data_IF_295115689810
#
_entry.id   IF_295115689810
#
_cell.length_a   1.000
_cell.length_b   1.000
_cell.length_c   1.000
_cell.angle_alpha   90.00
_cell.angle_beta   90.00
_cell.angle_gamma   90.00
#
_symmetry.space_group_name_H-M   'P 1'
#
loop_
_entity.id
_entity.type
_entity.pdbx_description
1 polymer ?
#
# COMPACT_ATOMS: atom_id res chain seq x y z
N UNK A 1 -30.66 17.57 26.11
CA UNK A 1 -30.23 17.58 24.45
C UNK A 1 -29.22 18.60 24.49
N UNK A 2 -28.69 19.49 25.54
CA UNK A 2 -27.46 19.70 26.05
C UNK A 2 -26.43 18.59 26.38
N UNK A 3 -27.02 18.18 27.32
CA UNK A 3 -25.64 17.15 28.17
C UNK A 3 -25.56 15.80 27.30
N UNK A 4 -26.55 15.56 26.18
CA UNK A 4 -26.28 14.74 25.18
C UNK A 4 -25.50 15.30 23.46
N UNK A 5 -25.39 16.59 23.40
CA UNK A 5 -24.44 17.37 22.51
C UNK A 5 -23.15 17.32 23.23
N UNK A 6 -22.94 17.57 24.21
CA UNK A 6 -21.89 17.48 24.84
C UNK A 6 -20.69 16.12 24.80
N UNK A 7 -21.81 14.89 25.07
CA UNK A 7 -21.54 13.68 25.06
C UNK A 7 -21.19 12.93 23.68
N UNK A 8 -21.39 13.60 22.67
CA UNK A 8 -21.52 13.78 21.14
C UNK A 8 -20.21 14.17 20.36
N UNK A 9 -19.55 14.87 21.39
CA UNK A 9 -18.39 15.65 21.06
C UNK A 9 -18.84 16.98 19.79
N UNK A 10 -20.12 17.39 20.37
CA UNK A 10 -20.08 18.64 19.02
C UNK A 10 -20.23 19.88 19.83
N UNK A 11 -19.42 20.18 20.88
CA UNK A 11 -18.43 21.40 21.46
C UNK A 11 -16.78 20.89 21.48
N UNK A 12 -16.39 22.04 21.29
CA UNK A 12 -14.71 22.07 21.49
C UNK A 12 -14.15 22.35 23.07
N UNK A 13 -13.10 22.28 23.84
CA UNK A 13 -12.84 22.52 24.88
C UNK A 13 -13.38 24.06 25.44
N UNK A 14 -13.69 24.90 24.53
CA UNK A 14 -13.47 26.44 24.88
C UNK A 14 -15.32 26.65 24.79
N UNK A 15 -16.19 25.26 24.93
CA UNK A 15 -17.54 25.75 24.54
C UNK A 15 -18.14 26.09 23.55
N UNK A 16 -17.09 26.24 22.13
CA UNK A 16 -17.88 26.43 21.16
C UNK A 16 -18.26 25.04 20.53
N UNK A 17 -19.48 25.89 19.92
CA UNK A 17 -20.05 24.74 19.00
C UNK A 17 -19.66 24.00 18.16
N UNK A 18 -19.42 22.86 17.59
CA UNK A 18 -18.54 22.16 16.41
C UNK A 18 -19.86 22.16 15.39
N UNK A 19 -19.56 22.72 13.86
CA UNK A 19 -20.58 22.30 13.04
C UNK A 19 -20.04 21.07 12.34
N UNK A 20 -20.87 19.94 11.81
CA UNK A 20 -20.10 19.22 10.48
C UNK A 20 -19.81 20.09 9.32
N UNK A 21 -18.70 19.27 9.41
CA UNK A 21 -17.88 20.00 7.76
C UNK A 21 -18.75 19.22 6.60
N UNK A 22 -20.20 19.91 5.86
CA UNK A 22 -20.83 19.03 4.90
C UNK A 22 -20.37 19.47 3.58
N UNK A 23 -20.55 18.74 2.58
CA UNK A 23 -20.36 18.89 1.13
C UNK A 23 -20.53 20.23 0.70
N UNK A 24 -22.72 20.70 1.41
CA UNK A 24 -23.06 21.70 0.99
C UNK A 24 -21.95 23.35 1.65
N UNK A 25 -20.96 22.78 1.98
CA UNK A 25 -19.95 24.04 2.60
C UNK A 25 -19.00 24.48 1.51
N UNK A 26 -19.18 25.32 1.03
CA UNK A 26 -18.28 25.90 -0.25
C UNK A 26 -16.87 25.94 0.43
N UNK A 27 -16.38 25.73 1.76
CA UNK A 27 -15.11 25.39 2.00
C UNK A 27 -14.71 24.03 2.83
N UNK A 28 -15.45 23.28 2.62
CA UNK A 28 -15.64 21.54 2.76
C UNK A 28 -14.32 20.88 2.84
N UNK A 29 -13.28 21.01 1.33
CA UNK A 29 -12.23 20.81 1.04
C UNK A 29 -11.37 21.17 2.04
N UNK A 30 -11.17 23.03 2.01
CA UNK A 30 -9.76 23.80 2.69
C UNK A 30 -10.54 23.83 4.36
N UNK A 31 -11.36 23.69 4.64
CA UNK A 31 -11.45 23.43 6.36
C UNK A 31 -11.12 22.00 6.45
N UNK A 32 -10.83 20.85 5.51
CA UNK A 32 -10.56 19.73 6.46
C UNK A 32 -9.16 19.51 6.10
N UNK A 33 -8.47 20.15 4.82
CA UNK A 33 -7.13 20.54 4.86
C UNK A 33 -6.67 20.83 5.83
N UNK A 34 -6.75 21.96 6.53
CA UNK A 34 -6.30 22.88 7.78
C UNK A 34 -6.40 22.14 8.92
N UNK A 35 -7.16 21.47 8.85
CA UNK A 35 -7.29 20.64 10.13
C UNK A 35 -6.31 18.99 9.62
N UNK A 36 -6.15 18.69 8.91
CA UNK A 36 -5.40 17.78 8.64
C UNK A 36 -4.01 17.89 8.73
N UNK A 37 -3.96 19.66 8.24
CA UNK A 37 -2.05 19.99 8.34
C UNK A 37 -1.71 20.30 9.68
N UNK A 38 -2.44 20.50 10.69
CA UNK A 38 -1.45 20.54 11.67
C UNK A 38 -1.63 19.51 12.06
N UNK A 39 -2.27 18.55 12.03
CA UNK A 39 -1.98 17.56 12.80
C UNK A 39 -0.93 16.12 11.82
N UNK A 40 -0.69 16.63 11.28
CA UNK A 40 0.41 15.56 10.06
C UNK A 40 2.12 16.72 10.92
N UNK A 41 1.53 17.97 11.09
CA UNK A 41 2.52 18.91 11.30
C UNK A 41 3.10 18.21 13.26
N UNK A 42 2.32 17.82 13.88
CA UNK A 42 2.66 17.36 14.90
C UNK A 42 3.44 15.50 14.72
N UNK A 43 2.60 15.13 13.78
CA UNK A 43 2.68 13.64 13.59
C UNK A 43 4.16 13.34 12.96
N UNK A 44 4.41 14.51 12.37
CA UNK A 44 5.98 14.70 11.59
C UNK A 44 6.90 15.03 13.26
N UNK A 45 6.73 15.68 13.98
CA UNK A 45 7.75 15.68 15.16
C UNK A 45 7.67 14.77 16.19
N UNK A 46 6.78 13.89 15.98
CA UNK A 46 6.53 12.29 16.70
C UNK A 46 7.43 11.17 16.13
N UNK A 47 7.77 11.28 14.98
CA UNK A 47 8.43 10.22 14.30
C UNK A 47 10.34 10.65 14.70
N UNK A 48 10.94 9.43 14.42
CA UNK A 48 12.48 9.40 15.00
C UNK A 48 12.59 9.42 13.27
N UNK A 49 14.11 10.09 13.06
CA UNK A 49 14.20 10.28 11.77
C UNK A 49 14.69 9.30 10.90
N UNK A 50 14.29 8.03 10.85
CA UNK A 50 13.93 7.14 9.98
C UNK A 50 12.86 6.65 10.03
N UNK A 51 12.50 6.98 10.65
CA UNK A 51 10.76 6.68 10.89
C UNK A 51 9.75 6.87 9.67
N UNK A 52 8.67 6.32 9.58
CA UNK A 52 7.27 6.48 8.56
C UNK A 52 6.31 6.63 8.95
N UNK A 53 5.20 7.21 8.27
CA UNK A 53 3.98 7.00 8.71
C UNK A 53 2.89 6.55 7.51
N UNK A 54 2.04 5.94 7.83
CA UNK A 54 1.43 5.17 6.95
C UNK A 54 -0.18 6.12 7.27
N UNK A 55 -1.04 6.62 6.21
CA UNK A 55 -1.91 7.69 6.22
C UNK A 55 -3.12 6.50 5.07
N UNK A 56 -4.14 6.28 6.13
CA UNK A 56 -5.37 5.54 5.04
C UNK A 56 -6.33 6.66 4.72
N UNK A 57 -6.83 6.79 3.30
CA UNK A 57 -7.54 8.00 3.08
C UNK A 57 -8.23 6.80 1.62
N UNK A 58 -9.86 7.77 1.67
CA UNK A 58 -10.18 7.06 0.40
C UNK A 58 -10.23 8.01 -0.81
N UNK A 59 -11.17 8.10 -1.84
CA UNK A 59 -10.46 8.71 -3.59
C UNK A 59 -11.07 10.07 -3.37
N UNK A 60 -11.95 10.69 -1.69
CA UNK A 60 -12.43 11.96 -2.08
C UNK A 60 -11.55 13.20 -2.03
N UNK A 61 -10.35 12.74 -1.52
CA UNK A 61 -9.39 13.32 -0.61
C UNK A 61 -7.90 13.03 -0.63
N UNK A 62 -7.75 12.06 -1.57
CA UNK A 62 -6.43 11.66 -1.73
C UNK A 62 -5.22 12.47 -2.12
N UNK A 63 -6.06 13.30 -3.15
CA UNK A 63 -5.04 13.82 -4.12
C UNK A 63 -4.72 15.93 -3.06
N UNK A 64 -5.73 16.04 -2.43
CA UNK A 64 -5.37 16.83 -1.44
C UNK A 64 -4.39 16.49 0.10
N UNK A 65 -4.44 15.47 0.36
CA UNK A 65 -3.82 14.67 0.96
C UNK A 65 -2.26 14.57 1.08
N UNK A 66 -2.34 14.11 -0.59
CA UNK A 66 -0.62 13.72 -0.51
C UNK A 66 -0.17 15.00 -1.49
N UNK A 67 -0.55 16.35 -1.17
CA UNK A 67 -0.17 17.40 -1.68
C UNK A 67 0.50 18.08 0.06
N UNK A 68 -0.74 17.63 0.69
CA UNK A 68 -0.32 18.39 2.43
C UNK A 68 0.80 17.42 3.03
N UNK A 69 1.05 16.54 2.18
CA UNK A 69 2.05 15.51 2.56
C UNK A 69 3.16 15.95 2.27
N UNK A 70 3.28 16.20 0.77
CA UNK A 70 4.82 16.99 -0.13
C UNK A 70 4.87 18.18 0.71
N UNK A 71 4.20 18.73 1.01
CA UNK A 71 4.43 20.04 1.94
C UNK A 71 5.32 20.00 3.51
N UNK A 72 4.65 18.92 4.11
CA UNK A 72 4.41 18.48 5.46
C UNK A 72 6.10 17.64 5.65
N UNK A 73 5.97 16.40 4.68
CA UNK A 73 7.14 15.69 5.18
C UNK A 73 8.30 15.76 4.26
N UNK A 74 8.02 16.55 2.92
CA UNK A 74 8.95 16.83 1.49
C UNK A 74 8.85 15.67 0.62
N UNK A 75 8.00 16.32 -0.76
CA UNK A 75 8.10 15.36 -1.98
C UNK A 75 8.96 13.99 -2.14
N UNK A 76 10.37 14.41 -1.73
CA UNK A 76 11.49 13.40 -1.99
C UNK A 76 11.33 12.34 -0.84
N UNK A 77 10.82 12.41 0.19
CA UNK A 77 10.25 11.58 1.25
C UNK A 77 9.20 10.52 0.82
N UNK A 78 8.37 10.84 0.17
CA UNK A 78 7.50 9.94 -0.57
C UNK A 78 7.80 8.30 -0.53
N UNK A 79 7.52 7.84 0.00
CA UNK A 79 7.48 6.03 -0.39
C UNK A 79 6.75 5.41 -1.39
N UNK A 80 5.80 5.56 -1.06
CA UNK A 80 4.46 4.77 -2.21
C UNK A 80 3.25 4.91 -1.52
N UNK A 81 1.93 4.49 -2.59
CA UNK A 81 1.07 4.56 -2.33
C UNK A 81 0.22 3.15 -2.31
N UNK A 82 -0.36 3.01 -1.28
CA UNK A 82 -0.98 1.02 -1.82
C UNK A 82 -2.10 1.58 -1.76
N UNK A 83 -2.60 0.51 -2.88
CA UNK A 83 -4.23 0.36 -2.71
C UNK A 83 -4.51 -1.16 -1.65
N UNK A 84 -5.38 -0.76 -0.34
CA UNK A 84 -6.13 -1.16 0.62
C UNK A 84 -7.31 -1.76 -0.12
N UNK A 85 -7.34 -3.27 0.11
CA UNK A 85 -9.01 -3.67 -0.21
C UNK A 85 -10.08 -3.61 0.79
N UNK A 86 -10.79 -2.94 0.51
CA UNK A 86 -11.77 -2.84 1.87
C UNK A 86 -13.45 -3.74 1.62
N UNK A 87 -13.66 -4.14 0.24
CA UNK A 87 -15.10 -4.89 0.28
C UNK A 87 -14.29 -6.11 -0.64
N UNK A 88 -15.02 -7.41 -0.56
CA UNK A 88 -14.76 -8.60 -1.38
C UNK A 88 -16.50 -8.74 -1.79
N UNK A 89 -17.35 -8.46 -1.38
CA UNK A 89 -19.16 -8.45 -2.03
C UNK A 89 -19.64 -7.15 -2.81
N UNK A 90 -19.70 -7.34 -3.83
CA UNK A 90 -20.93 -6.49 -5.01
C UNK A 90 -21.94 -5.74 -3.86
N UNK A 91 -21.60 -4.69 -4.21
CA UNK A 91 -22.75 -3.48 -3.18
C UNK A 91 -23.50 -2.98 -4.54
N UNK A 92 -24.37 -2.60 -5.05
CA UNK A 92 -25.58 -1.87 -5.64
C UNK A 92 -24.41 -0.18 -5.42
N UNK A 93 -23.91 -0.14 -6.67
CA UNK A 93 -23.00 1.00 -6.53
C UNK A 93 -23.77 2.04 -7.81
N UNK A 94 -23.49 3.27 -7.56
CA UNK A 94 -23.77 4.24 -8.95
C UNK A 94 -23.38 3.80 -9.85
N UNK A 95 -23.83 3.91 -11.29
CA UNK A 95 -22.89 3.64 -12.52
C UNK A 95 -22.56 1.97 -12.69
N UNK A 96 -23.09 0.97 -11.74
CA UNK A 96 -22.69 -0.49 -11.78
C UNK A 96 -21.01 -0.50 -11.56
N UNK A 97 -20.13 0.06 -11.11
CA UNK A 97 -18.76 0.05 -10.99
C UNK A 97 -18.68 0.27 -9.05
N UNK A 98 -17.79 -0.69 -8.92
CA UNK A 98 -17.78 -0.92 -7.47
C UNK A 98 -16.59 -0.60 -7.11
N UNK A 99 -16.16 0.84 -6.24
CA UNK A 99 -14.94 0.81 -5.86
C UNK A 99 -14.56 0.10 -4.17
N UNK A 100 -13.58 -1.48 -4.91
CA UNK A 100 -13.60 -1.88 -3.82
C UNK A 100 -11.98 -1.97 -2.59
N UNK A 101 -11.38 -0.47 -3.43
CA UNK A 101 -10.29 -0.07 -2.41
C UNK A 101 -10.46 1.37 -1.94
N UNK A 102 -9.53 1.48 -0.90
CA UNK A 102 -9.05 2.56 -0.80
C UNK A 102 -6.95 2.83 -0.59
N UNK A 103 -7.34 3.71 -0.36
CA UNK A 103 -5.49 4.22 -0.56
C UNK A 103 -4.53 4.23 1.24
N UNK A 104 -3.45 3.97 1.11
CA UNK A 104 -2.31 4.07 2.16
C UNK A 104 -1.55 4.74 1.71
N UNK A 105 -1.10 6.31 2.09
CA UNK A 105 0.10 6.65 1.86
C UNK A 105 0.85 6.80 2.47
N UNK A 106 2.32 6.24 1.97
CA UNK A 106 3.48 6.29 2.87
C UNK A 106 4.35 7.30 2.88
N UNK A 107 4.99 8.14 3.76
CA UNK A 107 5.77 8.78 3.30
C UNK A 107 6.89 8.62 4.92
N UNK A 108 8.41 8.49 4.70
CA UNK A 108 9.57 8.92 5.82
C UNK A 108 9.26 10.00 5.82
N UNK A 109 10.16 10.20 7.35
CA UNK A 109 10.58 11.39 8.20
C UNK A 109 11.74 11.97 7.24
N UNK A 110 12.34 11.34 6.91
CA UNK A 110 13.97 11.33 6.00
C UNK A 110 14.30 10.49 4.96
N UNK A 111 15.49 10.98 4.39
CA UNK A 111 16.48 10.16 3.72
C UNK A 111 17.02 8.92 4.44
N UNK A 112 16.81 8.77 6.54
CA UNK A 112 17.33 7.90 6.50
C UNK A 112 16.48 6.39 6.85
N UNK A 113 15.34 6.78 6.42
CA UNK A 113 14.23 5.59 6.47
C UNK A 113 14.69 4.53 5.25
N UNK A 114 15.10 3.33 6.00
CA UNK A 114 15.13 1.75 4.71
C UNK A 114 13.98 1.16 5.14
N UNK A 115 13.47 0.47 3.96
CA UNK A 115 12.67 -0.14 4.18
C UNK A 115 13.23 -1.23 4.23
N UNK A 116 13.91 -2.22 5.25
CA UNK A 116 14.11 -3.76 5.64
C UNK A 116 13.37 -4.75 5.04
N UNK A 117 13.65 -5.36 4.25
CA UNK A 117 12.96 -6.97 4.33
C UNK A 117 14.29 -7.21 4.79
N UNK A 118 14.26 -8.03 5.79
CA UNK A 118 15.90 -8.95 5.42
C UNK A 118 14.83 -10.58 4.81
N UNK A 119 15.60 -10.42 3.88
CA UNK A 119 15.60 -11.57 2.61
C UNK A 119 16.18 -13.18 3.42
N UNK A 120 15.42 -13.57 3.03
CA UNK A 120 16.48 -14.84 3.28
C UNK A 120 17.43 -15.23 2.46
N UNK A 121 18.85 -15.58 3.47
CA UNK A 121 20.21 -15.79 2.10
C UNK A 121 20.00 -16.32 1.30
N UNK A 122 19.96 -16.53 0.26
CA UNK A 122 19.97 -16.57 -1.36
C UNK A 122 21.17 -18.18 -1.78
N UNK A 123 21.19 -19.12 -1.14
CA UNK A 123 22.09 -20.00 -1.75
C UNK A 123 21.99 -20.13 -3.56
N UNK A 124 23.33 -19.87 -3.75
CA UNK A 124 23.69 -20.18 -5.15
C UNK A 124 24.78 -21.42 -5.20
N UNK A 125 24.35 -21.69 -6.25
CA UNK A 125 25.37 -23.22 -7.02
C UNK A 125 26.30 -22.92 -7.85
N UNK A 126 27.64 -23.30 -7.65
CA UNK A 126 27.96 -23.43 -9.36
C UNK A 126 28.49 -24.28 -9.84
N UNK A 127 28.33 -24.93 -10.88
CA UNK A 127 28.81 -26.16 -11.24
C UNK A 127 30.02 -26.01 -12.72
N UNK A 128 30.81 -27.12 -12.45
CA UNK A 128 31.96 -26.89 -13.38
C UNK A 128 31.28 -26.26 -15.54
N UNK A 129 30.02 -26.40 -15.57
CA UNK A 129 29.65 -26.60 -17.12
C UNK A 129 29.43 -25.15 -17.13
N UNK A 130 29.37 -24.39 -15.86
CA UNK A 130 28.59 -23.01 -15.93
C UNK A 130 29.92 -22.36 -14.81
N UNK A 131 31.21 -22.63 -15.19
CA UNK A 131 32.04 -21.29 -14.32
C UNK A 131 31.76 -20.05 -14.60
N UNK A 132 32.03 -19.19 -13.19
CA UNK A 132 31.51 -18.07 -13.07
C UNK A 132 30.69 -17.39 -13.87
N UNK A 133 29.37 -18.08 -13.56
CA UNK A 133 27.80 -18.21 -13.66
C UNK A 133 26.85 -18.86 -12.93
N UNK A 134 26.98 -18.31 -11.39
CA UNK A 134 26.18 -19.22 -10.02
C UNK A 134 24.77 -19.08 -10.57
N UNK A 135 24.56 -19.90 -10.26
CA UNK A 135 22.35 -20.72 -10.21
C UNK A 135 22.07 -20.55 -9.03
N UNK A 136 20.67 -20.14 -9.02
CA UNK A 136 20.22 -20.82 -8.11
C UNK A 136 18.38 -22.03 -8.54
N UNK A 137 18.46 -22.86 -7.49
CA UNK A 137 17.06 -23.61 -7.82
C UNK A 137 15.94 -22.50 -7.30
N UNK A 138 15.20 -22.48 -8.22
CA UNK A 138 13.94 -21.64 -8.62
C UNK A 138 12.90 -22.58 -8.73
N UNK A 139 11.69 -22.44 -7.69
CA UNK A 139 10.59 -23.29 -8.22
C UNK A 139 9.50 -22.76 -9.44
N UNK A 140 9.47 -23.60 -10.04
CA UNK A 140 8.33 -23.04 -11.52
C UNK A 140 7.18 -23.66 -10.82
N UNK A 141 6.22 -23.28 -10.11
CA UNK A 141 4.88 -24.36 -9.24
C UNK A 141 4.34 -22.96 -10.38
N UNK A 142 3.57 -23.23 -11.31
CA UNK A 142 2.67 -22.74 -11.68
C UNK A 142 1.08 -23.15 -11.14
N UNK A 143 0.62 -22.36 -10.66
CA UNK A 143 -0.84 -22.99 -9.44
C UNK A 143 -1.78 -23.16 -10.09
N UNK A 144 -1.38 -23.47 -11.56
CA UNK A 144 -2.26 -24.54 -12.50
C UNK A 144 -2.31 -25.92 -12.81
N UNK A 145 -3.14 -26.87 -12.66
CA UNK A 145 -2.97 -28.17 -13.37
C UNK A 145 -2.91 -28.33 -14.61
N UNK A 146 -2.34 -29.79 -14.99
CA UNK A 146 -2.15 -30.06 -16.05
C UNK A 146 -3.71 -29.76 -17.20
N UNK A 147 -4.78 -30.23 -16.29
CA UNK A 147 -6.00 -30.18 -17.04
C UNK A 147 -6.62 -28.46 -17.44
N UNK A 148 -6.08 -28.07 -16.64
CA UNK A 148 -6.16 -26.29 -17.03
C UNK A 148 -5.30 -25.56 -17.57
N UNK A 149 -4.10 -25.87 -17.96
CA UNK A 149 -2.89 -25.86 -18.86
C UNK A 149 -2.47 -26.96 -19.00
N UNK A 150 -2.39 -27.91 -20.04
CA UNK A 150 -1.80 -28.96 -20.92
C UNK A 150 -0.82 -28.63 -20.82
N UNK A 151 -0.39 -27.54 -22.36
CA UNK A 151 0.47 -27.01 -23.14
C UNK A 151 2.03 -26.37 -22.17
N UNK A 152 1.63 -26.80 -20.84
CA UNK A 152 2.83 -26.16 -19.90
C UNK A 152 3.26 -27.20 -19.55
N UNK A 153 2.69 -28.63 -19.27
CA UNK A 153 3.73 -29.74 -18.94
C UNK A 153 4.04 -30.12 -20.10
N UNK A 154 5.81 -30.01 -20.33
CA UNK A 154 6.19 -30.79 -21.22
C UNK A 154 7.60 -31.65 -21.06
N UNK A 155 8.00 -32.52 -21.61
CA UNK A 155 9.37 -33.13 -21.49
C UNK A 155 10.00 -32.50 -22.09
N UNK A 156 11.37 -31.77 -20.73
CA UNK A 156 12.60 -31.50 -21.05
C UNK A 156 13.43 -32.54 -21.51
N UNK A 157 13.76 -32.28 -22.79
CA UNK A 157 15.10 -33.39 -22.98
C UNK A 157 16.32 -32.36 -22.79
N UNK A 158 17.41 -32.84 -22.44
CA UNK A 158 18.98 -32.19 -22.29
C UNK A 158 19.57 -32.65 -23.70
N UNK A 159 20.11 -31.70 -24.30
CA UNK A 159 20.57 -32.21 -26.03
C UNK A 159 21.93 -32.97 -25.80
N UNK A 160 22.13 -32.78 -25.11
CA UNK A 160 23.46 -33.09 -24.56
C UNK A 160 23.59 -34.08 -24.04
N UNK A 161 23.08 -34.85 -23.48
CA UNK A 161 23.05 -36.10 -22.50
C UNK A 161 21.96 -37.24 -23.02
N UNK A 162 21.14 -36.59 -23.42
CA UNK A 162 19.93 -37.33 -23.61
C UNK A 162 18.49 -37.58 -22.68
N UNK A 163 18.98 -36.87 -21.76
CA UNK A 163 18.53 -37.15 -20.55
C UNK A 163 16.89 -36.35 -20.34
N UNK A 164 15.40 -36.89 -20.24
CA UNK A 164 14.35 -36.58 -20.36
C UNK A 164 13.99 -36.27 -19.05
N UNK A 165 13.63 -35.38 -18.44
CA UNK A 165 12.94 -35.02 -17.45
C UNK A 165 11.09 -35.02 -17.83
N UNK A 166 10.68 -35.53 -17.62
CA UNK A 166 9.21 -35.34 -17.82
C UNK A 166 8.73 -34.39 -16.90
N UNK A 167 7.48 -33.48 -17.29
CA UNK A 167 6.98 -32.96 -16.20
C UNK A 167 6.37 -33.62 -15.08
N UNK A 168 6.31 -32.61 -13.88
CA UNK A 168 5.66 -33.34 -12.65
C UNK A 168 4.41 -32.68 -13.07
N UNK A 169 3.19 -34.05 -12.96
CA UNK A 169 2.09 -33.79 -13.07
C UNK A 169 1.68 -32.60 -10.97
#
# INVERSE_FOLDING_TARGET
>A
QEEENEQMGMYDEDENRLFKNTDTNGRFHSDWCSMIYSRLLLARNLLTDDGVIFISIDDNEEDNLKKICDEVFGAVNYVATFPWRKRTAKSDVPFGVSQDYEYILCFAKSSNFAASVEGKERKYYETPDFAGRPWRVHDLPKPTTARERPYSYLTIGNPKTGAQYPANP
#
